data_IF_496848624933
#
_entry.id   IF_496848624933
#
_cell.length_a   1.000
_cell.length_b   1.000
_cell.length_c   1.000
_cell.angle_alpha   90.00
_cell.angle_beta   90.00
_cell.angle_gamma   90.00
#
_symmetry.space_group_name_H-M   'P 1'
#
loop_
_entity.id
_entity.type
_entity.pdbx_description
1 polymer ?
#
# COMPACT_ATOMS: atom_id res chain seq x y z
N UNK A 1 15.46 -13.19 -25.40
CA UNK A 1 16.72 -14.25 -24.79
C UNK A 1 18.09 -13.87 -25.92
N UNK A 2 18.96 -13.61 -25.75
CA UNK A 2 19.88 -13.59 -25.98
C UNK A 2 21.41 -14.61 -25.47
N UNK A 3 22.44 -14.97 -26.30
CA UNK A 3 23.13 -15.78 -25.64
C UNK A 3 24.53 -14.48 -25.38
N UNK A 4 25.16 -14.43 -24.59
CA UNK A 4 25.99 -13.35 -24.35
C UNK A 4 27.44 -14.12 -24.68
N UNK A 5 27.72 -15.50 -23.88
CA UNK A 5 29.07 -16.39 -24.01
C UNK A 5 28.63 -17.74 -23.62
N UNK A 6 29.11 -18.52 -22.69
CA UNK A 6 29.03 -19.92 -22.65
C UNK A 6 28.48 -20.36 -21.56
N UNK A 7 28.77 -18.89 -20.61
CA UNK A 7 27.74 -18.91 -19.23
C UNK A 7 26.69 -18.01 -19.21
N UNK A 8 26.29 -17.02 -19.73
CA UNK A 8 26.15 -16.04 -19.44
C UNK A 8 24.42 -15.67 -20.82
N UNK A 9 23.20 -15.29 -20.17
CA UNK A 9 22.10 -15.30 -21.32
C UNK A 9 21.69 -13.40 -20.33
N UNK A 10 20.89 -12.87 -21.64
CA UNK A 10 20.03 -11.62 -21.23
C UNK A 10 19.66 -11.60 -22.05
N UNK A 11 18.32 -10.80 -21.48
CA UNK A 11 16.90 -10.58 -22.36
C UNK A 11 16.22 -10.01 -21.79
N UNK A 12 14.73 -9.79 -22.04
CA UNK A 12 13.36 -8.89 -21.65
C UNK A 12 12.44 -9.15 -22.20
N UNK A 13 11.60 -9.16 -21.26
CA UNK A 13 9.91 -8.69 -21.19
C UNK A 13 9.14 -7.67 -21.01
N UNK A 14 8.47 -7.37 -22.20
CA UNK A 14 7.82 -6.34 -21.83
C UNK A 14 6.17 -6.70 -21.72
N UNK A 15 5.22 -5.92 -21.24
CA UNK A 15 4.18 -6.79 -20.77
C UNK A 15 3.01 -5.44 -20.28
N UNK A 16 1.81 -5.49 -20.71
CA UNK A 16 0.73 -5.21 -20.05
C UNK A 16 -0.24 -5.80 -18.64
N UNK A 17 -0.88 -5.40 -17.82
CA UNK A 17 -1.42 -5.92 -16.77
C UNK A 17 -2.11 -4.67 -16.36
N UNK A 18 -2.30 -4.99 -14.63
CA UNK A 18 -2.80 -3.60 -13.76
C UNK A 18 -1.84 -2.67 -14.09
N UNK A 19 -0.31 -2.75 -13.89
CA UNK A 19 0.46 -1.42 -14.55
C UNK A 19 0.78 -1.52 -15.86
N UNK A 20 0.77 -0.44 -16.37
CA UNK A 20 1.01 -0.25 -17.93
C UNK A 20 2.55 -0.24 -18.28
N UNK A 21 2.30 -0.91 -19.14
CA UNK A 21 3.88 -0.79 -19.66
C UNK A 21 5.06 -1.19 -18.74
N UNK A 22 4.77 -2.30 -18.32
CA UNK A 22 5.67 -2.62 -17.66
C UNK A 22 7.16 -3.73 -18.19
N UNK A 23 8.23 -3.48 -17.68
CA UNK A 23 9.40 -3.52 -18.82
C UNK A 23 10.60 -4.33 -17.53
N UNK A 24 11.02 -5.43 -17.99
CA UNK A 24 11.86 -6.07 -16.85
C UNK A 24 13.38 -6.40 -18.18
N UNK A 25 13.76 -6.09 -17.85
CA UNK A 25 15.69 -6.78 -18.40
C UNK A 25 15.74 -7.69 -17.28
N UNK A 26 16.43 -8.80 -17.72
CA UNK A 26 17.60 -9.59 -17.28
C UNK A 26 18.74 -9.78 -17.20
N UNK A 27 19.44 -10.06 -16.90
CA UNK A 27 20.69 -10.90 -17.20
C UNK A 27 21.25 -11.73 -15.88
N UNK A 28 21.21 -13.24 -16.83
CA UNK A 28 21.54 -14.71 -15.94
C UNK A 28 22.92 -14.96 -16.14
N UNK A 29 23.69 -15.68 -15.34
CA UNK A 29 25.01 -16.17 -15.44
C UNK A 29 24.63 -17.69 -14.56
N UNK A 30 25.03 -18.68 -15.62
CA UNK A 30 25.31 -19.62 -15.14
C UNK A 30 26.74 -20.46 -14.45
N UNK A 31 27.10 -20.80 -13.18
CA UNK A 31 27.97 -21.14 -12.85
C UNK A 31 29.00 -22.31 -13.78
N UNK A 32 28.51 -22.85 -14.67
CA UNK A 32 29.14 -23.63 -15.48
C UNK A 32 28.70 -23.40 -16.78
N UNK A 33 29.77 -23.45 -18.18
CA UNK A 33 29.13 -23.02 -19.24
C UNK A 33 28.16 -24.22 -19.92
N UNK A 34 27.25 -23.35 -20.62
CA UNK A 34 26.62 -24.99 -21.15
C UNK A 34 27.26 -25.54 -22.35
N UNK A 35 27.37 -26.88 -23.07
CA UNK A 35 27.33 -27.16 -24.22
C UNK A 35 26.71 -26.75 -25.16
N UNK A 36 25.48 -26.51 -25.29
CA UNK A 36 24.71 -25.56 -26.87
C UNK A 36 23.68 -25.32 -26.17
N UNK A 37 22.60 -24.13 -26.53
CA UNK A 37 21.44 -23.80 -26.58
C UNK A 37 20.72 -23.77 -28.09
N UNK A 38 19.39 -23.63 -27.48
CA UNK A 38 18.32 -23.77 -28.53
C UNK A 38 17.65 -22.91 -27.94
N UNK A 39 16.88 -21.54 -28.82
CA UNK A 39 15.71 -20.57 -28.50
C UNK A 39 14.77 -21.36 -29.14
N UNK A 40 13.58 -21.24 -28.93
CA UNK A 40 12.35 -21.42 -29.90
C UNK A 40 11.57 -19.96 -29.54
N UNK A 41 10.53 -20.00 -30.14
CA UNK A 41 9.27 -19.41 -29.93
C UNK A 41 8.36 -20.24 -30.22
N UNK A 42 7.15 -19.36 -29.14
CA UNK A 42 5.85 -20.33 -28.93
C UNK A 42 4.55 -18.99 -29.34
N UNK A 43 3.29 -19.20 -30.02
CA UNK A 43 2.48 -18.18 -29.83
C UNK A 43 1.43 -19.00 -28.46
N UNK A 44 1.43 -17.70 -27.47
CA UNK A 44 0.71 -17.46 -26.43
C UNK A 44 -0.69 -17.45 -26.97
N UNK A 45 -1.45 -18.49 -26.45
CA UNK A 45 -2.55 -18.56 -26.62
C UNK A 45 -3.81 -17.96 -25.95
N UNK A 46 -4.93 -17.36 -25.35
CA UNK A 46 -5.71 -16.75 -24.57
C UNK A 46 -7.60 -16.93 -25.74
N UNK A 47 -8.35 -17.87 -25.01
CA UNK A 47 -9.25 -17.51 -25.64
C UNK A 47 -9.46 -17.91 -27.24
N UNK A 48 -8.60 -18.71 -27.70
CA UNK A 48 -8.42 -19.01 -29.12
C UNK A 48 -7.99 -17.74 -30.05
N UNK A 49 -7.53 -16.62 -29.37
CA UNK A 49 -6.54 -15.99 -29.99
C UNK A 49 -4.98 -16.09 -29.49
N UNK A 50 -3.75 -15.36 -30.31
CA UNK A 50 -2.86 -15.41 -30.07
C UNK A 50 -2.43 -14.22 -29.30
N UNK A 51 -2.20 -13.72 -28.36
CA UNK A 51 -1.84 -12.17 -27.55
C UNK A 51 -0.25 -12.50 -27.40
N UNK A 52 0.74 -13.08 -28.24
CA UNK A 52 1.69 -12.92 -27.71
C UNK A 52 2.61 -13.44 -28.41
N UNK A 53 4.02 -13.81 -27.84
CA UNK A 53 4.90 -14.97 -28.63
C UNK A 53 5.92 -15.05 -27.12
N UNK A 54 6.01 -15.94 -26.73
CA UNK A 54 7.10 -16.50 -25.58
C UNK A 54 8.13 -16.91 -26.35
N UNK A 55 9.45 -16.99 -25.72
CA UNK A 55 10.47 -17.48 -25.90
C UNK A 55 11.30 -18.71 -24.85
N UNK A 56 11.10 -19.65 -25.30
CA UNK A 56 11.50 -21.20 -24.50
C UNK A 56 12.92 -21.23 -24.52
N UNK A 57 13.87 -21.26 -24.07
CA UNK A 57 15.68 -21.02 -23.94
C UNK A 57 15.73 -22.65 -23.43
N UNK A 58 16.67 -23.62 -23.84
CA UNK A 58 16.77 -24.80 -23.54
C UNK A 58 18.75 -24.56 -23.28
N UNK A 59 19.14 -25.19 -22.57
CA UNK A 59 20.54 -24.90 -22.12
C UNK A 59 21.19 -26.55 -21.98
N UNK A 60 21.75 -26.89 -22.46
CA UNK A 60 22.64 -28.36 -22.29
C UNK A 60 23.54 -28.14 -21.72
N UNK A 61 23.81 -29.05 -20.51
CA UNK A 61 25.36 -28.94 -19.79
C UNK A 61 25.89 -30.62 -19.54
N UNK A 62 27.14 -30.50 -19.76
CA UNK A 62 27.89 -31.86 -19.48
C UNK A 62 28.11 -31.61 -17.84
N UNK A 63 27.26 -32.42 -17.40
CA UNK A 63 27.32 -32.77 -15.47
C UNK A 63 28.19 -34.50 -15.47
N UNK A 64 28.14 -34.31 -14.15
CA UNK A 64 28.51 -35.82 -13.80
C UNK A 64 27.59 -35.75 -12.75
N UNK A 65 27.12 -37.24 -12.35
CA UNK A 65 26.43 -37.37 -10.90
C UNK A 65 26.17 -36.79 -10.06
N UNK A 66 24.93 -36.03 -9.35
CA UNK A 66 25.26 -35.14 -8.58
C UNK A 66 25.60 -33.44 -8.31
N UNK A 67 26.46 -33.19 -9.76
CA UNK A 67 26.86 -32.03 -9.88
C UNK A 67 25.57 -31.22 -9.80
N UNK A 68 25.82 -30.03 -9.47
CA UNK A 68 25.36 -28.63 -8.95
C UNK A 68 25.60 -27.65 -9.99
N UNK A 69 24.65 -26.87 -10.87
CA UNK A 69 24.75 -26.16 -11.20
C UNK A 69 24.22 -24.67 -10.76
N UNK A 70 24.47 -23.91 -10.25
CA UNK A 70 23.87 -22.43 -9.93
C UNK A 70 23.77 -21.64 -10.67
N UNK A 71 22.43 -20.97 -10.82
CA UNK A 71 22.05 -19.56 -11.75
C UNK A 71 22.40 -18.42 -10.81
N UNK A 72 22.57 -16.87 -11.30
CA UNK A 72 22.51 -16.14 -10.48
C UNK A 72 21.87 -15.28 -11.48
N UNK A 73 20.70 -14.25 -11.65
CA UNK A 73 20.01 -13.48 -12.04
C UNK A 73 19.65 -12.26 -11.70
N UNK A 74 19.96 -11.01 -12.16
CA UNK A 74 19.54 -9.80 -11.55
C UNK A 74 18.41 -9.30 -12.53
N UNK A 75 17.63 -8.19 -12.02
CA UNK A 75 16.56 -7.87 -12.91
C UNK A 75 16.75 -6.51 -13.44
N UNK A 76 16.12 -5.57 -14.14
CA UNK A 76 16.59 -4.46 -14.29
C UNK A 76 15.27 -3.75 -15.07
N UNK A 77 14.62 -2.47 -14.65
CA UNK A 77 13.57 -1.86 -15.31
C UNK A 77 14.41 -0.87 -15.97
N UNK A 78 15.20 -0.99 -16.12
CA UNK A 78 15.94 -0.14 -17.30
C UNK A 78 16.29 -0.80 -18.61
N UNK A 79 17.35 -1.11 -18.59
CA UNK A 79 17.95 -1.68 -19.47
C UNK A 79 18.92 -3.04 -19.33
N UNK A 80 19.48 -4.17 -20.04
CA UNK A 80 19.96 -5.00 -20.62
C UNK A 80 21.61 -5.21 -19.52
N UNK A 81 21.59 -3.80 -19.83
CA UNK A 81 23.20 -3.11 -18.90
C UNK A 81 23.28 -2.85 -17.62
N UNK A 82 22.06 -2.32 -17.81
CA UNK A 82 21.37 -2.18 -16.06
C UNK A 82 21.43 -3.28 -15.13
N UNK A 83 20.64 -3.87 -15.97
CA UNK A 83 20.46 -6.15 -15.53
C UNK A 83 22.11 -6.91 -14.96
N UNK A 84 23.08 -6.61 -16.40
CA UNK A 84 24.23 -7.31 -16.43
C UNK A 84 25.03 -6.15 -14.87
N UNK A 85 25.06 -4.49 -14.55
CA UNK A 85 25.73 -3.67 -13.64
C UNK A 85 24.88 -4.33 -12.21
N UNK A 86 23.76 -5.04 -12.12
CA UNK A 86 23.04 -5.51 -10.69
C UNK A 86 23.75 -7.04 -10.60
N UNK A 87 23.75 -7.45 -11.63
CA UNK A 87 24.35 -8.76 -11.45
C UNK A 87 25.72 -8.71 -10.76
N UNK A 88 26.70 -7.96 -11.77
CA UNK A 88 28.40 -7.90 -11.32
C UNK A 88 28.16 -7.07 -9.57
N UNK A 89 27.13 -6.20 -9.36
CA UNK A 89 27.51 -5.46 -7.77
C UNK A 89 26.88 -6.53 -7.19
N UNK A 90 25.71 -7.20 -7.13
CA UNK A 90 24.77 -7.86 -6.19
C UNK A 90 25.03 -8.99 -6.32
N UNK A 91 25.47 -9.71 -7.36
CA UNK A 91 25.72 -11.73 -7.36
C UNK A 91 26.87 -11.49 -7.84
N UNK A 92 28.29 -11.17 -6.93
CA UNK A 92 29.31 -10.89 -7.61
C UNK A 92 29.85 -12.86 -7.91
N UNK A 93 29.72 -13.29 -7.01
CA UNK A 93 29.89 -15.11 -6.62
C UNK A 93 28.86 -16.32 -7.24
N UNK A 94 29.45 -17.51 -7.57
CA UNK A 94 28.33 -18.44 -7.51
C UNK A 94 28.32 -19.43 -6.38
N UNK A 95 28.53 -18.60 -5.14
CA UNK A 95 28.43 -19.62 -3.99
C UNK A 95 27.11 -19.72 -2.96
N UNK A 96 26.55 -20.65 -3.36
CA UNK A 96 24.91 -20.75 -2.94
C UNK A 96 24.54 -20.66 -1.62
N UNK A 97 25.65 -21.30 -1.05
CA UNK A 97 25.59 -21.66 0.63
C UNK A 97 26.10 -19.94 0.88
N UNK A 98 27.16 -19.22 0.94
CA UNK A 98 27.40 -18.26 0.95
C UNK A 98 26.36 -16.54 0.81
N UNK A 99 25.68 -17.08 -0.11
CA UNK A 99 24.30 -16.09 -0.58
C UNK A 99 23.28 -16.30 0.77
N UNK A 100 22.90 -17.69 0.92
CA UNK A 100 22.24 -17.86 2.20
C UNK A 100 22.74 -17.33 3.60
N UNK A 101 23.86 -17.85 3.85
CA UNK A 101 24.55 -17.04 5.26
C UNK A 101 24.35 -15.59 5.43
N UNK A 102 24.26 -14.83 4.27
CA UNK A 102 24.47 -13.41 3.70
C UNK A 102 23.25 -12.99 4.11
N UNK A 103 21.99 -13.47 3.63
CA UNK A 103 20.70 -13.38 3.75
C UNK A 103 20.15 -13.02 4.92
N UNK A 104 20.98 -14.48 5.78
CA UNK A 104 20.27 -14.69 6.81
C UNK A 104 20.21 -13.59 7.73
N UNK A 105 22.13 -13.38 7.72
CA UNK A 105 22.81 -11.84 8.59
C UNK A 105 21.66 -11.05 8.23
N UNK A 106 21.35 -10.61 6.99
CA UNK A 106 20.99 -9.27 6.45
C UNK A 106 19.57 -9.15 7.38
N UNK A 107 18.61 -10.25 7.17
CA UNK A 107 17.57 -10.26 7.58
C UNK A 107 17.41 -10.45 9.48
N UNK A 108 18.50 -11.17 9.98
CA UNK A 108 18.94 -10.84 11.21
C UNK A 108 18.93 -9.55 12.02
N UNK A 109 19.68 -8.95 11.65
CA UNK A 109 19.97 -7.55 11.62
C UNK A 109 18.96 -6.46 11.43
N UNK A 110 17.71 -6.73 10.01
CA UNK A 110 17.05 -5.98 9.85
C UNK A 110 15.66 -6.00 11.01
N UNK A 111 15.69 -7.36 11.87
CA UNK A 111 14.84 -7.98 12.43
C UNK A 111 15.00 -7.49 14.20
N UNK A 112 16.42 -7.63 14.06
CA UNK A 112 16.79 -6.97 15.02
C UNK A 112 16.80 -5.84 15.93
N UNK A 113 16.39 -4.54 14.99
CA UNK A 113 15.84 -3.95 15.58
C UNK A 113 14.61 -3.55 15.90
N UNK A 114 14.15 -4.62 16.56
CA UNK A 114 12.82 -4.76 17.34
C UNK A 114 13.67 -5.94 17.73
N UNK A 115 13.89 -5.81 19.51
CA UNK A 115 14.36 -6.87 20.16
C UNK A 115 12.79 -7.36 21.09
N UNK A 116 12.38 -8.38 21.12
CA UNK A 116 11.30 -8.64 22.27
C UNK A 116 11.63 -9.63 23.73
N UNK A 117 11.52 -9.49 24.75
CA UNK A 117 11.74 -9.93 25.62
C UNK A 117 10.36 -10.71 26.14
N UNK A 118 10.91 -11.53 27.21
CA UNK A 118 10.11 -11.79 28.19
C UNK A 118 8.69 -12.48 27.34
N UNK A 119 8.44 -13.12 26.17
CA UNK A 119 7.72 -13.41 25.61
C UNK A 119 8.01 -15.09 25.93
N UNK A 120 7.10 -15.67 26.73
CA UNK A 120 7.61 -17.47 27.34
C UNK A 120 6.61 -18.02 26.03
N UNK A 121 5.88 -17.83 25.23
CA UNK A 121 5.11 -19.03 24.24
C UNK A 121 6.65 -18.55 22.89
N UNK A 122 6.90 -19.58 22.52
CA UNK A 122 7.95 -19.31 21.30
C UNK A 122 6.55 -19.33 19.98
N UNK A 123 5.35 -19.20 19.72
CA UNK A 123 4.25 -19.14 18.91
C UNK A 123 3.67 -17.70 18.67
N UNK A 124 4.26 -16.87 20.19
CA UNK A 124 3.81 -15.34 20.06
C UNK A 124 4.84 -14.43 19.17
N UNK A 125 5.93 -15.95 19.67
CA UNK A 125 7.32 -14.30 19.02
C UNK A 125 7.97 -15.20 17.61
N UNK A 126 7.68 -16.47 17.38
CA UNK A 126 7.25 -16.44 15.53
C UNK A 126 6.17 -15.67 14.74
N UNK A 127 4.98 -15.50 15.62
CA UNK A 127 4.07 -14.50 14.77
C UNK A 127 4.46 -13.29 15.21
N UNK A 128 5.21 -12.45 15.91
CA UNK A 128 5.74 -11.09 16.06
C UNK A 128 6.72 -11.06 14.99
N UNK A 129 7.73 -11.90 15.03
CA UNK A 129 8.88 -11.67 13.84
C UNK A 129 8.54 -11.96 12.77
N UNK A 130 7.50 -12.89 12.15
CA UNK A 130 6.73 -13.19 10.66
C UNK A 130 5.90 -11.89 10.58
N UNK A 131 5.56 -10.90 11.58
CA UNK A 131 4.49 -9.88 11.29
C UNK A 131 5.49 -9.03 10.93
N UNK A 132 6.31 -8.59 11.16
CA UNK A 132 7.82 -7.93 11.40
C UNK A 132 8.36 -7.74 9.75
N UNK A 133 8.48 -9.27 9.88
CA UNK A 133 8.89 -9.73 8.31
C UNK A 133 8.04 -9.03 7.03
N UNK A 134 7.32 -9.68 7.38
CA UNK A 134 6.02 -8.82 6.34
C UNK A 134 6.26 -7.61 5.79
N UNK A 135 6.25 -6.45 7.21
CA UNK A 135 6.18 -5.14 6.55
C UNK A 135 7.42 -4.48 5.94
N UNK A 136 8.37 -5.48 5.98
CA UNK A 136 9.44 -5.15 5.05
C UNK A 136 9.82 -5.85 3.70
N UNK A 137 8.19 -6.45 2.99
CA UNK A 137 8.48 -7.16 1.66
C UNK A 137 8.21 -5.88 1.09
N UNK A 138 7.55 -4.94 1.11
CA UNK A 138 7.18 -3.66 0.17
C UNK A 138 6.95 -2.22 1.14
N UNK A 139 7.52 -1.31 1.16
CA UNK A 139 7.50 -0.87 -0.56
C UNK A 139 9.11 -1.56 -1.01
N UNK A 140 9.53 -1.83 -2.41
CA UNK A 140 10.80 -2.77 -3.00
C UNK A 140 11.33 -1.55 -3.69
N UNK A 141 12.73 -2.06 -3.67
CA UNK A 141 13.77 -0.47 -4.71
C UNK A 141 13.61 -0.77 -5.42
N UNK A 142 13.18 -0.16 -6.60
CA UNK A 142 12.78 0.29 -7.90
C UNK A 142 14.08 1.12 -8.80
N UNK A 143 15.10 0.84 -8.29
CA UNK A 143 16.35 1.47 -9.26
C UNK A 143 17.30 0.39 -9.24
N UNK A 144 17.95 0.50 -10.51
CA UNK A 144 19.52 -0.21 -10.48
C UNK A 144 20.47 0.51 -9.46
N UNK A 145 21.68 -0.49 -9.36
CA UNK A 145 22.90 0.20 -8.20
C UNK A 145 23.30 1.15 -8.86
N UNK A 146 23.52 1.94 -9.79
CA UNK A 146 23.52 2.95 -10.32
C UNK A 146 22.68 3.98 -10.59
N UNK A 147 21.47 3.95 -10.01
CA UNK A 147 20.63 4.88 -9.26
C UNK A 147 19.60 5.28 -10.21
N UNK A 148 19.78 4.29 -11.83
CA UNK A 148 19.01 4.65 -12.61
C UNK A 148 17.66 4.11 -12.49
N UNK A 149 16.73 4.83 -13.07
CA UNK A 149 15.00 3.99 -12.91
C UNK A 149 13.97 4.52 -13.75
N UNK A 150 12.80 3.37 -14.04
CA UNK A 150 12.03 3.90 -15.29
C UNK A 150 10.88 4.69 -14.60
N UNK A 151 10.58 5.89 -14.95
CA UNK A 151 9.78 6.65 -14.17
C UNK A 151 7.90 6.59 -14.95
N UNK A 152 7.22 7.01 -13.95
CA UNK A 152 5.46 7.44 -14.84
C UNK A 152 5.62 7.70 -16.25
N UNK A 153 6.27 8.86 -16.43
CA UNK A 153 6.47 9.68 -17.70
C UNK A 153 6.81 8.29 -18.90
N UNK A 154 7.42 7.85 -18.46
CA UNK A 154 8.36 6.23 -19.12
C UNK A 154 9.34 6.27 -20.06
N UNK A 155 9.95 7.38 -18.78
CA UNK A 155 11.61 7.49 -19.65
C UNK A 155 12.60 7.14 -18.30
N UNK A 156 13.93 7.10 -18.69
CA UNK A 156 15.04 6.78 -17.66
C UNK A 156 15.29 7.90 -16.83
N UNK A 157 15.58 7.28 -15.24
CA UNK A 157 15.56 8.50 -14.49
C UNK A 157 16.61 8.59 -14.02
N UNK A 158 17.81 9.02 -13.04
CA UNK A 158 18.19 8.64 -11.97
C UNK A 158 18.21 9.33 -10.63
N UNK A 159 18.11 8.66 -9.66
CA UNK A 159 18.52 9.22 -8.21
C UNK A 159 19.94 9.05 -7.78
N UNK A 160 20.26 10.57 -7.38
CA UNK A 160 21.52 10.52 -6.89
C UNK A 160 21.33 11.14 -5.76
N UNK A 161 22.35 10.16 -5.30
CA UNK A 161 22.60 9.98 -3.63
C UNK A 161 21.43 9.70 -2.44
N UNK A 162 20.22 8.68 -3.47
CA UNK A 162 18.88 8.27 -2.80
C UNK A 162 18.76 7.29 -3.37
N UNK A 163 17.76 6.08 -2.93
CA UNK A 163 17.26 4.79 -3.42
C UNK A 163 16.03 5.47 -4.03
N UNK A 164 15.37 5.00 -5.04
CA UNK A 164 14.14 5.24 -5.37
C UNK A 164 13.18 3.68 -5.45
N UNK A 165 12.25 4.04 -4.61
CA UNK A 165 11.33 3.24 -4.02
C UNK A 165 9.97 2.87 -5.33
N UNK A 166 9.60 1.88 -4.87
CA UNK A 166 8.34 1.32 -6.01
C UNK A 166 7.32 0.42 -5.14
N UNK A 167 6.28 -0.53 -5.27
CA UNK A 167 5.26 -0.58 -4.38
C UNK A 167 4.60 -0.41 -4.06
N UNK A 168 4.48 1.03 -3.80
CA UNK A 168 3.44 1.83 -2.97
C UNK A 168 2.00 2.00 -3.07
N UNK A 169 1.52 0.63 -2.10
CA UNK A 169 -0.12 0.57 -1.56
C UNK A 169 -0.31 1.77 -0.40
N UNK A 170 -0.47 2.86 -0.92
CA UNK A 170 -0.72 3.35 0.23
C UNK A 170 -1.73 3.88 0.90
N UNK A 171 -2.84 3.36 0.64
CA UNK A 171 -4.10 3.35 0.81
C UNK A 171 -3.86 2.39 2.28
N UNK A 172 -3.46 1.45 1.93
CA UNK A 172 -2.71 0.52 3.18
C UNK A 172 -2.08 0.97 4.22
N UNK A 173 -0.83 1.06 3.48
CA UNK A 173 0.92 1.52 4.37
C UNK A 173 0.42 2.28 4.95
N UNK A 174 -0.39 3.36 4.66
CA UNK A 174 -0.22 4.68 5.66
C UNK A 174 -0.80 4.87 7.04
N UNK A 175 -1.47 3.71 7.14
CA UNK A 175 -2.26 3.43 8.81
C UNK A 175 -1.45 2.83 10.02
N UNK A 176 -0.57 2.14 9.67
CA UNK A 176 0.86 1.58 10.45
C UNK A 176 2.22 1.27 9.51
N UNK A 177 2.06 1.36 8.22
CA UNK A 177 3.31 0.48 7.94
C UNK A 177 4.65 1.51 8.09
N UNK A 178 3.78 3.04 7.22
CA UNK A 178 4.77 3.94 7.35
C UNK A 178 5.06 4.58 8.41
N UNK A 179 3.82 4.66 9.43
CA UNK A 179 4.27 5.21 10.77
C UNK A 179 5.59 4.76 11.29
N UNK A 180 5.54 3.04 11.34
CA UNK A 180 6.52 2.14 11.94
C UNK A 180 7.88 2.37 11.31
N UNK A 181 7.82 2.46 10.15
CA UNK A 181 9.71 2.44 8.99
C UNK A 181 9.70 4.53 9.66
N UNK A 182 9.24 4.87 10.08
CA UNK A 182 9.83 6.83 10.52
C UNK A 182 10.84 6.16 11.95
N UNK A 183 10.50 5.23 12.43
CA UNK A 183 11.02 4.57 13.51
C UNK A 183 12.44 4.08 13.53
N UNK A 184 11.91 2.65 12.47
CA UNK A 184 12.79 1.48 11.90
C UNK A 184 13.82 1.64 11.15
N UNK A 185 13.30 2.40 10.18
CA UNK A 185 13.80 2.62 9.32
C UNK A 185 14.13 4.28 7.99
N UNK A 186 14.51 5.26 9.14
CA UNK A 186 14.22 6.76 9.19
C UNK A 186 14.80 7.47 7.32
N UNK A 187 16.35 6.75 7.38
CA UNK A 187 16.70 6.81 6.10
C UNK A 187 15.73 6.57 5.08
N UNK A 188 15.68 5.18 5.32
CA UNK A 188 14.55 4.36 3.63
C UNK A 188 13.61 5.41 3.35
N UNK A 189 12.56 6.31 4.89
CA UNK A 189 11.42 6.93 4.82
C UNK A 189 11.83 8.27 3.90
N UNK A 190 12.97 8.91 3.71
CA UNK A 190 13.71 9.60 3.33
C UNK A 190 13.79 9.45 1.82
N UNK A 191 14.26 8.31 1.31
CA UNK A 191 14.12 8.23 0.36
C UNK A 191 12.96 8.23 -0.52
N UNK A 192 11.76 7.53 0.45
CA UNK A 192 10.85 6.71 -0.37
C UNK A 192 10.06 8.06 -0.13
N UNK A 193 9.83 9.18 0.77
CA UNK A 193 9.48 10.72 0.27
C UNK A 193 10.21 11.27 -1.00
N UNK A 194 11.08 10.88 -1.20
CA UNK A 194 12.12 11.51 -2.69
C UNK A 194 11.73 10.51 -3.63
N UNK A 195 11.57 9.65 -3.80
CA UNK A 195 10.60 8.84 -4.66
C UNK A 195 9.38 9.03 -4.91
N UNK A 196 8.27 9.51 -3.95
CA UNK A 196 7.00 10.15 -4.13
C UNK A 196 7.15 12.08 -4.91
N UNK A 197 8.74 12.68 -4.50
CA UNK A 197 8.38 13.78 -5.04
C UNK A 197 9.31 13.78 -6.45
N UNK A 198 9.56 12.88 -6.55
CA UNK A 198 10.22 12.80 -8.16
C UNK A 198 8.73 12.22 -9.03
N UNK A 199 7.99 10.81 -8.61
CA UNK A 199 7.02 10.78 -9.27
C UNK A 199 5.87 11.86 -9.47
N UNK A 200 6.26 12.66 -8.54
CA UNK A 200 5.04 14.12 -8.76
C UNK A 200 5.75 14.73 -9.63
N UNK A 201 7.07 15.49 -9.78
CA UNK A 201 7.74 16.14 -11.19
C UNK A 201 7.27 15.30 -12.42
N UNK A 202 7.25 13.96 -12.60
CA UNK A 202 6.81 13.10 -13.88
C UNK A 202 5.65 12.66 -14.00
N UNK A 203 4.67 12.97 -13.12
CA UNK A 203 3.03 12.24 -13.48
C UNK A 203 2.44 13.79 -13.06
N UNK A 204 2.65 15.04 -12.64
CA UNK A 204 1.87 16.04 -11.96
C UNK A 204 0.85 16.02 -10.55
N UNK A 205 1.38 14.65 -9.99
CA UNK A 205 0.71 14.29 -8.87
C UNK A 205 1.33 13.79 -8.05
N UNK A 206 1.27 13.13 -6.89
CA UNK A 206 1.62 12.15 -5.80
C UNK A 206 1.42 11.15 -5.88
N UNK A 207 1.77 9.62 -5.60
CA UNK A 207 1.02 8.32 -5.90
C UNK A 207 0.21 7.84 -5.57
N UNK A 208 -0.80 7.07 -5.58
CA UNK A 208 -1.73 6.53 -5.13
C UNK A 208 -1.27 5.11 -5.02
N UNK A 209 -1.05 4.53 -5.77
CA UNK A 209 -0.55 3.17 -6.21
C UNK A 209 0.46 3.26 -6.79
N UNK A 210 1.68 3.14 -6.60
CA UNK A 210 2.57 3.32 -7.94
C UNK A 210 3.38 1.77 -7.82
N UNK A 211 3.27 1.40 -9.50
CA UNK A 211 3.75 -0.34 -9.72
C UNK A 211 4.38 0.08 -10.85
N UNK A 212 5.52 -0.88 -10.75
CA UNK A 212 6.46 -0.91 -11.94
C UNK A 212 6.87 0.24 -12.63
N UNK A 213 6.90 1.59 -12.29
CA UNK A 213 7.36 2.78 -12.91
C UNK A 213 5.63 3.16 -13.62
N UNK A 214 4.65 2.89 -13.05
CA UNK A 214 2.97 3.32 -13.49
C UNK A 214 2.26 3.89 -12.29
N UNK A 215 1.32 4.74 -12.43
CA UNK A 215 0.23 4.55 -11.82
C UNK A 215 -0.86 3.95 -11.82
N UNK A 216 -0.94 2.98 -10.69
CA UNK A 216 -2.59 2.10 -10.98
C UNK A 216 -3.50 2.57 -10.61
N UNK A 217 -3.69 3.68 -10.33
CA UNK A 217 -5.19 4.64 -9.54
C UNK A 217 -6.00 3.62 -8.32
N UNK A 218 -5.20 2.52 -8.18
CA UNK A 218 -5.83 1.21 -7.14
C UNK A 218 -5.88 1.62 -5.82
N UNK A 219 -7.45 1.83 -5.25
CA UNK A 219 -7.54 2.00 -4.01
C UNK A 219 -7.87 4.12 -4.43
N UNK A 220 -8.11 4.86 -3.20
CA UNK A 220 -9.05 6.16 -2.71
C UNK A 220 -7.68 6.71 -1.92
N UNK A 221 -8.30 8.19 -2.00
CA UNK A 221 -7.44 9.04 -1.01
C UNK A 221 -6.18 9.34 -1.45
N UNK A 222 -5.38 10.47 -1.67
CA UNK A 222 -3.65 10.86 -1.81
C UNK A 222 -2.90 10.61 -0.82
N UNK A 223 -2.76 9.33 -0.22
CA UNK A 223 -2.01 8.92 0.76
C UNK A 223 -0.67 9.25 0.96
N UNK A 224 -0.30 9.51 -0.26
CA UNK A 224 1.54 9.82 0.11
C UNK A 224 1.14 11.03 0.98
N UNK A 225 0.23 11.95 1.09
CA UNK A 225 0.34 13.23 1.86
C UNK A 225 0.60 12.58 3.52
N UNK A 226 -0.43 12.02 4.35
CA UNK A 226 -0.05 11.66 5.48
C UNK A 226 0.85 10.79 5.45
N UNK A 227 1.79 9.87 4.56
CA UNK A 227 2.97 9.72 5.01
C UNK A 227 3.89 10.45 4.83
N UNK A 228 4.02 11.48 3.83
CA UNK A 228 5.11 13.01 4.15
C UNK A 228 4.86 13.62 5.28
N UNK A 229 3.94 13.93 5.69
CA UNK A 229 3.79 15.13 6.93
C UNK A 229 3.77 14.07 8.14
N UNK A 230 3.79 13.06 8.46
CA UNK A 230 3.92 12.21 9.72
C UNK A 230 5.80 12.30 9.82
N UNK A 231 6.12 11.74 8.54
CA UNK A 231 8.01 12.07 8.29
C UNK A 231 8.13 13.09 9.03
N UNK A 232 7.75 14.34 8.56
CA UNK A 232 8.35 15.63 8.50
C UNK A 232 7.69 16.11 10.10
N UNK A 233 6.29 15.57 10.13
CA UNK A 233 5.74 16.67 11.60
C UNK A 233 7.02 15.37 12.94
N UNK A 234 7.46 14.27 12.69
CA UNK A 234 8.45 13.54 13.69
C UNK A 234 10.16 14.18 13.22
N UNK A 235 10.31 14.80 12.37
CA UNK A 235 11.45 15.10 11.96
C UNK A 235 12.45 14.81 11.60
N UNK A 236 11.84 14.10 10.40
CA UNK A 236 12.40 13.03 9.56
C UNK A 236 12.25 14.31 8.43
N UNK A 237 13.62 14.55 8.14
CA UNK A 237 13.29 15.81 6.94
C UNK A 237 14.34 16.10 6.10
N UNK A 238 15.14 15.18 5.53
CA UNK A 238 16.08 15.15 4.22
C UNK A 238 15.61 15.17 3.23
N UNK A 239 14.67 15.43 2.97
CA UNK A 239 13.99 15.98 1.79
C UNK A 239 13.29 17.39 1.85
N UNK A 240 12.97 18.07 0.11
CA UNK A 240 12.72 19.19 0.14
C UNK A 240 10.99 19.11 0.74
N UNK A 241 10.97 19.76 1.93
CA UNK A 241 10.14 20.51 2.35
C UNK A 241 8.61 21.25 1.81
N UNK A 242 9.45 22.02 1.01
CA UNK A 242 8.47 23.14 0.97
C UNK A 242 7.96 22.47 -0.79
N UNK A 243 8.93 21.59 -1.24
CA UNK A 243 8.12 21.24 -1.97
C UNK A 243 7.38 19.84 -2.20
N UNK A 244 7.75 19.18 -1.21
CA UNK A 244 6.67 18.73 -0.70
C UNK A 244 5.26 18.90 -0.10
N UNK A 245 5.41 19.75 0.34
CA UNK A 245 3.85 20.99 0.95
C UNK A 245 3.15 21.50 -0.83
N UNK A 246 3.72 21.84 -1.88
CA UNK A 246 3.46 22.02 -3.11
C UNK A 246 3.20 20.90 -3.68
N UNK A 247 3.23 19.74 -3.35
CA UNK A 247 2.80 18.49 -4.18
C UNK A 247 1.64 18.02 -3.40
N UNK A 248 1.82 18.28 -2.60
CA UNK A 248 0.36 17.50 -1.71
C UNK A 248 -0.90 18.74 -1.73
N UNK A 249 -0.43 19.95 -1.64
CA UNK A 249 -1.57 21.02 -2.36
C UNK A 249 -1.97 20.82 -3.29
N UNK A 250 -0.95 20.47 -4.61
CA UNK A 250 -1.38 20.41 -6.06
C UNK A 250 -2.27 19.18 -6.27
N UNK A 251 -1.70 18.24 -5.55
CA UNK A 251 -2.49 16.92 -5.71
C UNK A 251 -3.90 17.20 -5.31
N UNK A 252 -4.31 17.49 -4.06
CA UNK A 252 -5.23 17.85 -3.38
C UNK A 252 -6.55 18.72 -3.87
N UNK A 253 -5.90 19.77 -4.89
CA UNK A 253 -6.73 20.20 -5.67
C UNK A 253 -6.89 20.43 -7.56
N UNK A 254 -6.43 19.01 -8.06
CA UNK A 254 -6.78 18.37 -8.89
C UNK A 254 -8.56 18.45 -9.25
N UNK A 255 -8.83 19.45 -10.18
CA UNK A 255 -10.64 19.38 -10.52
C UNK A 255 -10.85 18.25 -10.85
N UNK A 256 -9.93 17.84 -12.37
CA UNK A 256 -10.18 16.25 -12.80
C UNK A 256 -9.65 15.34 -12.47
N UNK A 257 -9.52 15.26 -11.04
CA UNK A 257 -8.89 13.62 -11.05
C UNK A 257 -9.89 13.51 -9.86
N UNK A 258 -11.06 11.86 -10.04
CA UNK A 258 -11.17 11.19 -9.20
C UNK A 258 -12.21 11.79 -7.89
N UNK A 259 -13.25 12.52 -8.54
CA UNK A 259 -14.28 13.25 -7.93
C UNK A 259 -13.71 14.49 -6.61
N UNK A 260 -12.42 14.91 -6.90
CA UNK A 260 -12.18 15.91 -5.96
C UNK A 260 -12.70 17.40 -6.39
N UNK A 261 -12.33 18.05 -7.59
CA UNK A 261 -13.81 19.18 -7.94
C UNK A 261 -14.51 19.12 -7.01
N UNK A 262 -15.83 17.88 -7.39
CA UNK A 262 -16.94 17.99 -6.44
C UNK A 262 -16.86 18.12 -5.12
N UNK A 263 -15.98 17.39 -4.96
CA UNK A 263 -15.77 17.59 -2.84
C UNK A 263 -14.56 19.17 -2.67
N UNK A 264 -14.27 19.89 -3.39
CA UNK A 264 -13.82 21.28 -3.21
C UNK A 264 -15.18 21.91 -3.17
N UNK A 265 -15.95 22.02 -4.26
CA UNK A 265 -17.18 22.62 -4.56
C UNK A 265 -18.26 22.64 -3.34
N UNK A 266 -18.44 21.14 -3.10
CA UNK A 266 -20.07 20.61 -2.62
C UNK A 266 -19.52 20.36 -1.30
N UNK A 267 -18.32 20.11 -0.62
CA UNK A 267 -18.03 19.72 0.71
C UNK A 267 -17.76 18.14 0.79
N UNK A 268 -18.32 17.14 -0.38
CA UNK A 268 -18.49 15.85 -0.28
C UNK A 268 -18.51 16.02 -1.69
N UNK A 269 -18.06 13.85 -2.04
CA UNK A 269 -18.23 13.69 -3.41
C UNK A 269 -19.68 13.11 -3.66
N UNK A 270 -20.67 13.59 -4.20
CA UNK A 270 -22.31 12.86 -4.53
C UNK A 270 -21.95 11.44 -5.17
N UNK A 271 -23.02 10.79 -4.96
CA UNK A 271 -23.20 9.48 -5.29
C UNK A 271 -24.20 9.32 -6.58
N UNK A 272 -24.47 9.96 -7.13
CA UNK A 272 -24.95 9.70 -8.29
C UNK A 272 -25.01 11.13 -9.37
N UNK A 273 -23.79 11.58 -9.05
CA UNK A 273 -23.29 12.89 -10.00
C UNK A 273 -21.61 11.44 -10.62
N UNK A 274 -21.38 11.18 -12.01
CA UNK A 274 -20.60 10.62 -12.61
C UNK A 274 -20.12 11.09 -14.13
N UNK A 275 -18.89 11.25 -14.44
CA UNK A 275 -18.43 12.13 -15.15
C UNK A 275 -17.31 11.20 -15.19
N UNK A 276 -16.27 11.68 -16.52
CA UNK A 276 -14.81 11.43 -16.62
C UNK A 276 -14.07 11.57 -15.17
N UNK A 277 -14.07 12.76 -14.62
CA UNK A 277 -13.33 13.00 -13.57
C UNK A 277 -13.78 12.31 -12.33
N UNK A 278 -15.19 11.97 -11.86
CA UNK A 278 -15.78 10.73 -11.13
C UNK A 278 -16.30 9.53 -11.55
N UNK A 279 -15.59 8.46 -12.62
CA UNK A 279 -16.38 7.24 -13.02
C UNK A 279 -16.26 6.65 -12.14
N UNK A 280 -15.20 6.79 -11.56
CA UNK A 280 -15.22 4.91 -10.10
C UNK A 280 -16.22 5.52 -9.24
N UNK A 281 -16.49 4.60 -8.35
CA UNK A 281 -16.99 4.54 -6.65
C UNK A 281 -16.68 5.41 -6.07
N UNK A 282 -17.54 4.78 -4.70
CA UNK A 282 -16.79 4.93 -3.36
C UNK A 282 -16.90 6.53 -3.25
N UNK A 283 -18.15 7.31 -3.44
CA UNK A 283 -18.14 8.66 -3.10
C UNK A 283 -18.13 8.74 -1.44
N UNK A 284 -18.45 8.31 -1.02
CA UNK A 284 -18.85 8.12 0.81
C UNK A 284 -17.20 8.14 1.44
N UNK A 285 -16.71 6.99 1.03
CA UNK A 285 -15.39 6.56 1.44
C UNK A 285 -13.81 7.53 0.98
N UNK A 286 -14.30 8.14 -0.33
CA UNK A 286 -13.26 9.18 -0.98
C UNK A 286 -13.40 10.55 -0.16
N UNK A 287 -14.99 10.90 -0.24
CA UNK A 287 -15.12 12.01 0.92
C UNK A 287 -14.34 11.76 2.65
N UNK A 288 -14.69 11.09 2.88
CA UNK A 288 -13.89 11.38 4.13
C UNK A 288 -12.37 10.49 4.05
N UNK A 289 -11.70 10.06 3.01
CA UNK A 289 -10.55 10.11 3.19
C UNK A 289 -10.47 11.16 2.13
N UNK A 290 -10.37 11.96 2.01
CA UNK A 290 -9.83 13.37 1.46
C UNK A 290 -9.82 14.65 2.40
N UNK A 291 -10.90 14.22 3.44
CA UNK A 291 -10.91 14.80 4.79
C UNK A 291 -9.52 14.47 5.84
N UNK A 292 -9.74 13.49 5.92
CA UNK A 292 -8.30 13.30 6.20
C UNK A 292 -6.99 13.63 6.33
N UNK A 293 -6.38 13.30 4.61
CA UNK A 293 -5.38 14.08 3.86
C UNK A 293 -5.79 15.25 4.10
N UNK A 294 -6.51 16.27 4.02
CA UNK A 294 -6.65 17.41 3.94
C UNK A 294 -6.12 17.88 5.61
N UNK A 295 -6.28 17.15 6.24
CA UNK A 295 -6.41 17.90 7.82
C UNK A 295 -4.10 17.47 7.67
N UNK A 296 -3.71 16.78 7.25
CA UNK A 296 -2.34 16.01 7.33
C UNK A 296 -1.67 17.90 6.40
N UNK A 297 -2.23 17.85 5.28
CA UNK A 297 -2.06 19.35 4.43
C UNK A 297 -1.79 20.57 5.36
N UNK A 298 -2.66 20.71 6.39
CA UNK A 298 -3.14 21.57 7.18
C UNK A 298 -1.95 21.90 8.39
N UNK A 299 -1.81 20.49 9.30
CA UNK A 299 -1.24 20.30 10.10
C UNK A 299 0.19 20.39 9.47
N UNK A 300 1.13 20.27 8.44
CA UNK A 300 2.22 20.38 7.91
C UNK A 300 2.07 22.14 7.22
N UNK A 301 1.48 22.38 6.68
CA UNK A 301 1.14 24.16 6.34
C UNK A 301 1.45 25.19 7.70
N UNK A 302 0.55 24.47 9.12
CA UNK A 302 0.92 25.09 10.28
C UNK A 302 2.26 24.80 10.71
N UNK A 303 2.47 23.77 10.69
CA UNK A 303 4.36 23.94 11.33
C UNK A 303 5.09 24.67 10.57
N UNK A 304 4.88 24.89 9.07
CA UNK A 304 5.38 25.57 8.25
C UNK A 304 5.35 27.21 8.50
N UNK A 305 4.53 27.37 9.45
CA UNK A 305 4.30 28.67 9.35
C UNK A 305 2.86 29.49 8.06
N UNK A 306 2.51 28.19 7.85
CA UNK A 306 1.88 29.02 6.61
C UNK A 306 0.24 28.98 6.95
N UNK A 307 0.06 30.42 7.69
CA UNK A 307 -1.28 29.82 8.35
C UNK A 307 -2.99 29.81 7.57
N UNK A 308 -2.74 30.74 6.29
CA UNK A 308 -3.99 30.67 5.18
C UNK A 308 -4.08 29.74 5.21
N UNK A 309 -3.64 28.77 4.18
CA UNK A 309 -2.97 27.91 3.60
C UNK A 309 -3.54 26.60 4.96
N UNK A 310 -2.80 26.65 6.17
CA UNK A 310 -3.32 26.23 6.99
C UNK A 310 -4.97 25.71 7.91
N UNK A 311 -5.53 26.69 7.81
CA UNK A 311 -7.03 27.63 7.85
C UNK A 311 -7.97 27.11 6.74
N UNK A 312 -7.49 27.14 5.24
CA UNK A 312 -8.18 26.26 4.32
C UNK A 312 -8.22 25.22 4.31
N UNK A 313 -7.04 24.16 4.61
CA UNK A 313 -7.24 22.77 4.45
C UNK A 313 -7.61 21.98 5.71
N UNK A 314 -7.64 22.87 6.65
CA UNK A 314 -8.18 22.50 8.55
C UNK A 314 -9.90 22.56 8.07
N UNK A 315 -10.60 23.38 7.52
CA UNK A 315 -11.76 23.48 7.10
C UNK A 315 -12.30 22.51 6.20
N UNK A 316 -11.30 22.07 5.07
CA UNK A 316 -12.08 21.10 4.21
C UNK A 316 -11.91 19.98 4.81
N UNK A 317 -10.86 19.90 5.98
CA UNK A 317 -10.51 18.35 6.65
C UNK A 317 -12.16 18.35 7.46
N UNK A 318 -13.14 19.44 7.82
CA UNK A 318 -14.55 18.93 8.26
C UNK A 318 -15.42 18.73 7.81
N UNK A 319 -15.34 18.22 6.38
CA UNK A 319 -16.29 18.08 5.17
C UNK A 319 -16.94 16.76 5.47
N UNK A 320 -16.06 15.68 6.65
CA UNK A 320 -16.69 14.66 6.64
C UNK A 320 -18.26 14.46 7.54
N UNK A 321 -18.32 15.92 8.21
CA UNK A 321 -19.85 16.36 8.63
C UNK A 321 -20.71 16.39 7.54
N UNK A 322 -20.65 16.82 6.49
CA UNK A 322 -21.25 16.56 5.24
C UNK A 322 -22.24 15.41 5.13
N UNK A 323 -21.28 14.03 5.52
CA UNK A 323 -21.94 13.27 4.96
C UNK A 323 -22.53 12.09 6.44
N UNK A 324 -22.42 12.43 7.33
CA UNK A 324 -23.37 12.16 8.67
C UNK A 324 -24.69 12.58 8.92
N UNK A 325 -25.29 11.21 8.95
CA UNK A 325 -26.84 11.06 9.30
C UNK A 325 -27.31 10.97 10.46
N UNK A 326 -27.64 12.05 11.08
CA UNK A 326 -27.99 11.68 12.46
C UNK A 326 -29.19 11.17 12.32
N UNK A 327 -30.19 10.99 11.49
CA UNK A 327 -30.96 10.39 11.44
C UNK A 327 -31.04 8.61 11.84
N UNK A 328 -29.83 8.49 10.88
CA UNK A 328 -29.71 6.90 11.11
C UNK A 328 -28.31 6.80 12.19
N UNK A 329 -27.79 7.63 12.53
CA UNK A 329 -25.95 7.85 13.49
C UNK A 329 -25.07 6.92 12.44
N UNK A 330 -24.82 7.17 11.05
CA UNK A 330 -23.78 6.36 10.31
C UNK A 330 -23.46 7.77 9.27
N UNK A 331 -22.22 7.56 8.92
CA UNK A 331 -22.14 7.97 7.61
C UNK A 331 -22.80 7.87 6.45
N UNK A 332 -23.23 8.39 5.49
CA UNK A 332 -24.18 7.79 4.48
C UNK A 332 -24.06 8.73 3.31
N UNK A 333 -24.09 7.69 1.89
CA UNK A 333 -24.04 8.66 1.12
C UNK A 333 -24.99 9.59 0.51
N UNK A 334 -24.35 10.75 -0.29
CA UNK A 334 -25.42 11.54 -0.30
C UNK A 334 -25.25 12.13 -1.93
N UNK A 335 -26.44 12.66 -2.25
CA UNK A 335 -26.61 13.17 -3.67
C UNK A 335 -25.72 14.06 -4.15
N UNK A 336 -26.22 15.34 -5.46
CA UNK A 336 -25.55 16.54 -5.80
C UNK A 336 -26.83 17.41 -5.12
N UNK A 337 -27.90 17.16 -4.31
CA UNK A 337 -28.88 18.38 -3.47
C UNK A 337 -28.90 17.77 -2.32
N UNK A 338 -27.91 17.53 -1.76
CA UNK A 338 -27.60 17.14 -0.20
C UNK A 338 -28.38 15.95 0.51
N UNK A 339 -29.33 15.38 -0.48
CA UNK A 339 -30.08 14.07 0.02
C UNK A 339 -29.54 12.92 0.53
N UNK A 340 -29.84 12.56 1.90
CA UNK A 340 -29.27 10.75 1.83
C UNK A 340 -29.57 10.07 1.14
N UNK A 341 -28.90 8.77 0.73
CA UNK A 341 -29.59 7.77 -0.53
C UNK A 341 -30.47 7.07 0.86
N UNK A 342 -31.25 6.26 0.03
CA UNK A 342 -32.53 5.44 0.39
C UNK A 342 -33.04 4.82 -0.47
N UNK A 343 -33.12 3.43 -0.47
CA UNK A 343 -32.82 3.22 1.27
C UNK A 343 -31.41 3.02 1.84
N UNK A 344 -31.28 2.90 3.21
CA UNK A 344 -30.12 2.85 3.70
C UNK A 344 -29.59 1.45 4.69
N UNK A 345 -29.15 0.18 4.84
CA UNK A 345 -28.54 -0.36 5.71
C UNK A 345 -27.66 -0.36 5.79
N UNK A 346 -26.84 0.14 6.95
CA UNK A 346 -25.24 -0.10 7.62
C UNK A 346 -24.58 -1.47 7.31
N UNK A 347 -24.94 -2.75 6.94
CA UNK A 347 -24.72 -3.74 6.64
C UNK A 347 -24.38 -3.89 5.47
N UNK A 348 -24.80 -3.41 4.39
CA UNK A 348 -24.77 -3.80 2.97
C UNK A 348 -23.41 -2.62 2.38
N UNK A 349 -22.56 -3.80 1.94
CA UNK A 349 -21.37 -3.77 1.04
C UNK A 349 -22.25 -3.30 -0.68
N UNK A 350 -21.51 -1.70 -0.38
CA UNK A 350 -21.96 -0.78 -1.98
C UNK A 350 -21.29 -0.29 -2.62
N UNK A 351 -21.32 0.35 -4.05
CA UNK A 351 -20.68 0.51 -4.49
C UNK A 351 -20.16 2.24 -4.66
N UNK A 352 -20.53 2.38 -3.35
CA UNK A 352 -20.57 3.81 -2.46
C UNK A 352 -19.60 3.74 -1.42
N UNK A 353 -19.33 3.00 -0.72
CA UNK A 353 -17.77 2.85 0.12
C UNK A 353 -17.07 1.60 -0.48
N UNK A 354 -16.04 2.10 -0.55
CA UNK A 354 -14.83 1.38 -0.27
C UNK A 354 -14.51 -0.37 0.52
N UNK A 355 -14.50 -1.50 -0.26
CA UNK A 355 -14.20 -2.59 0.59
C UNK A 355 -15.01 -3.00 2.10
N UNK A 356 -15.92 -1.90 2.51
CA UNK A 356 -16.44 -1.95 3.65
C UNK A 356 -17.92 -1.91 3.39
N UNK A 357 -19.02 -2.01 4.84
CA UNK A 357 -19.72 -1.53 5.13
C UNK A 357 -20.41 0.10 6.20
N UNK A 358 -21.49 0.18 6.00
CA UNK A 358 -21.26 1.69 6.94
C UNK A 358 -20.46 1.41 8.39
N UNK A 359 -21.08 0.19 9.05
CA UNK A 359 -20.60 0.07 10.26
C UNK A 359 -18.84 0.47 10.46
N UNK A 360 -18.02 -0.30 9.16
CA UNK A 360 -16.08 -0.02 9.29
C UNK A 360 -16.12 1.72 8.88
N UNK A 361 -16.88 2.05 7.91
CA UNK A 361 -16.77 3.45 7.30
C UNK A 361 -17.22 4.40 8.46
N UNK A 362 -17.71 4.43 9.12
CA UNK A 362 -18.31 5.53 10.53
C UNK A 362 -17.18 5.77 11.30
N UNK A 363 -16.24 4.99 10.88
CA UNK A 363 -15.00 5.42 12.58
C UNK A 363 -14.10 5.77 11.34
N UNK A 364 -14.04 6.41 10.20
CA UNK A 364 -12.61 7.28 9.18
C UNK A 364 -12.91 8.73 9.18
N UNK A 365 -12.86 9.02 10.90
CA UNK A 365 -12.57 10.22 10.91
C UNK A 365 -11.39 10.58 12.16
N UNK A 366 -9.77 9.83 11.77
CA UNK A 366 -9.07 9.49 12.52
C UNK A 366 -8.43 11.01 13.22
N UNK A 367 -8.53 12.33 12.07
CA UNK A 367 -8.38 13.47 12.56
C UNK A 367 -9.05 14.05 13.35
N UNK A 368 -10.72 13.71 13.27
CA UNK A 368 -11.27 14.65 14.47
C UNK A 368 -11.85 13.73 15.48
N UNK A 369 -11.53 12.99 16.09
CA UNK A 369 -12.28 11.81 16.88
C UNK A 369 -12.93 12.24 18.35
N UNK A 370 -13.12 13.81 18.13
CA UNK A 370 -13.50 14.37 19.69
C UNK A 370 -14.84 15.04 18.63
N UNK A 371 -15.14 16.15 17.41
CA UNK A 371 -16.01 16.23 16.28
C UNK A 371 -16.52 14.90 16.35
N UNK A 372 -16.05 13.58 15.95
CA UNK A 372 -17.13 12.32 15.70
C UNK A 372 -17.63 12.12 16.75
N UNK A 373 -17.42 12.18 18.18
CA UNK A 373 -17.97 11.43 19.77
C UNK A 373 -19.06 12.53 19.64
N UNK A 374 -19.02 14.01 19.38
CA UNK A 374 -20.55 14.80 19.11
C UNK A 374 -21.05 14.44 18.79
N UNK A 375 -20.84 14.02 16.93
CA UNK A 375 -21.95 13.74 16.27
C UNK A 375 -22.86 12.67 16.63
N UNK A 376 -21.73 11.39 16.94
CA UNK A 376 -22.50 10.52 17.64
C UNK A 376 -23.28 10.68 18.75
N UNK A 377 -23.56 11.70 19.55
CA UNK A 377 -24.43 12.09 20.90
C UNK A 377 -23.56 12.30 22.03
N UNK A 378 -22.26 11.89 21.92
CA UNK A 378 -21.66 11.90 22.97
C UNK A 378 -20.90 10.73 23.61
N UNK A 379 -19.79 10.59 24.80
CA UNK A 379 -19.11 9.23 24.96
C UNK A 379 -20.06 8.08 25.63
N UNK A 380 -20.96 8.57 25.86
CA UNK A 380 -21.96 7.03 26.04
C UNK A 380 -21.97 6.48 24.83
N UNK A 381 -22.97 7.45 23.91
CA UNK A 381 -23.21 6.88 22.93
C UNK A 381 -22.44 6.40 21.78
N UNK A 382 -21.02 6.63 21.96
CA UNK A 382 -20.01 6.34 21.03
C UNK A 382 -19.58 5.06 21.66
N UNK A 383 -19.49 4.91 22.73
CA UNK A 383 -19.05 3.56 23.82
C UNK A 383 -19.92 2.43 23.27
N UNK A 384 -21.31 2.98 23.17
CA UNK A 384 -22.24 1.66 22.69
C UNK A 384 -22.44 1.66 21.30
N UNK A 385 -22.46 2.37 20.91
CA UNK A 385 -22.07 1.93 19.30
C UNK A 385 -20.87 0.79 18.95
N UNK A 386 -19.44 1.39 19.41
CA UNK A 386 -18.42 0.89 19.23
C UNK A 386 -19.16 -1.22 19.92
N UNK A 387 -19.40 -0.85 21.25
CA UNK A 387 -19.78 -1.74 21.58
C UNK A 387 -20.76 -2.87 20.57
N UNK A 388 -22.09 -2.35 20.00
CA UNK A 388 -22.47 -2.81 18.71
C UNK A 388 -21.88 -3.39 17.66
N UNK A 389 -21.02 -2.58 17.37
CA UNK A 389 -20.08 -2.88 15.84
C UNK A 389 -19.26 -4.39 16.46
N UNK A 390 -19.07 -4.81 17.84
CA UNK A 390 -18.45 -5.48 18.08
C UNK A 390 -19.19 -7.13 18.04
N UNK A 391 -20.37 -6.42 18.69
CA UNK A 391 -20.74 -7.73 19.00
C UNK A 391 -22.45 -7.92 18.04
N UNK A 392 -22.79 -7.01 17.13
CA UNK A 392 -23.71 -7.01 16.20
C UNK A 392 -23.49 -8.10 14.75
N UNK A 393 -24.37 -9.29 14.79
CA UNK A 393 -23.96 -9.92 13.90
C UNK A 393 -25.54 -10.17 13.22
N UNK A 394 -25.67 -9.54 11.76
CA UNK A 394 -26.68 -9.70 10.86
C UNK A 394 -27.00 -10.84 10.45
N UNK A 395 -28.40 -11.09 10.67
CA UNK A 395 -29.18 -12.67 10.31
C UNK A 395 -29.49 -12.29 8.39
N UNK A 396 -28.61 -14.08 8.14
CA UNK A 396 -29.39 -14.29 6.79
C UNK A 396 -27.62 -13.15 5.67
N UNK A 397 -26.91 -13.19 6.51
CA UNK A 397 -25.54 -12.44 5.87
C UNK A 397 -24.08 -13.22 6.03
N UNK A 398 -24.42 -14.34 5.60
CA UNK A 398 -22.93 -15.14 5.57
C UNK A 398 -22.32 -15.05 4.41
N UNK A 399 -22.45 -14.44 3.19
CA UNK A 399 -21.81 -14.93 1.83
C UNK A 399 -20.96 -13.15 2.48
N UNK A 400 -20.00 -13.06 3.23
CA UNK A 400 -19.02 -11.71 2.92
C UNK A 400 -18.13 -11.78 1.86
N UNK A 401 -17.99 -10.59 1.38
CA UNK A 401 -17.21 -10.45 0.43
C UNK A 401 -15.31 -10.73 0.74
N UNK A 402 -14.88 -11.60 0.16
CA UNK A 402 -13.70 -11.26 0.13
C UNK A 402 -12.51 -10.74 0.62
N UNK A 403 -12.87 -9.66 0.84
CA UNK A 403 -12.01 -8.43 1.67
C UNK A 403 -12.37 -8.26 3.42
N UNK A 404 -13.71 -9.36 3.60
CA UNK A 404 -14.15 -8.85 4.95
C UNK A 404 -13.76 -10.18 5.73
N UNK A 405 -12.53 -10.50 5.78
CA UNK A 405 -12.11 -11.59 7.01
C UNK A 405 -11.95 -11.07 8.15
N UNK A 406 -11.33 -12.07 9.20
CA UNK A 406 -11.41 -11.69 10.80
C UNK A 406 -12.59 -11.25 10.87
N UNK A 407 -13.70 -11.32 11.06
CA UNK A 407 -14.56 -11.05 11.70
C UNK A 407 -14.69 -10.97 13.55
N UNK A 408 -15.46 -10.07 13.39
CA UNK A 408 -15.55 -9.63 15.34
C UNK A 408 -16.69 -8.96 15.48
N UNK A 409 -17.92 -9.40 15.02
CA UNK A 409 -19.32 -8.76 15.03
C UNK A 409 -19.02 -7.91 13.69
N UNK A 410 -19.34 -6.97 13.52
CA UNK A 410 -19.13 -5.97 12.11
C UNK A 410 -17.89 -5.58 11.91
N UNK A 411 -17.01 -5.45 13.00
CA UNK A 411 -14.93 -5.28 13.04
C UNK A 411 -14.61 -6.03 12.18
N UNK A 412 -14.55 -5.96 10.85
CA UNK A 412 -12.97 -6.65 9.88
C UNK A 412 -11.58 -6.21 9.73
N UNK A 413 -10.98 -7.47 10.84
CA UNK A 413 -9.56 -6.91 11.49
C UNK A 413 -8.67 -7.15 9.75
N UNK A 414 -9.07 -8.25 8.87
CA UNK A 414 -8.91 -8.37 7.97
C UNK A 414 -8.49 -7.46 6.58
N UNK A 415 -9.46 -6.32 7.11
CA UNK A 415 -9.38 -5.29 5.92
C UNK A 415 -8.99 -3.56 6.92
N UNK A 416 -8.38 -2.72 5.89
CA UNK A 416 -7.74 -1.41 6.53
C UNK A 416 -8.44 -0.85 7.03
N UNK A 417 -10.01 -0.76 7.03
CA UNK A 417 -10.59 0.79 7.31
C UNK A 417 -11.40 0.60 8.60
N UNK A 418 -11.04 -1.01 9.46
CA UNK A 418 -11.03 -1.08 10.64
C UNK A 418 -9.79 -1.35 12.00
N UNK A 419 -8.93 -1.12 11.30
CA UNK A 419 -8.03 -1.65 12.21
C UNK A 419 -7.63 -0.74 13.44
N UNK A 420 -7.80 0.67 13.33
CA UNK A 420 -7.87 1.63 14.50
C UNK A 420 -9.02 1.82 15.31
N UNK A 421 -10.00 1.26 15.02
CA UNK A 421 -11.49 1.55 15.42
C UNK A 421 -11.39 0.81 16.94
N UNK A 422 -10.63 -0.57 17.14
CA UNK A 422 -10.09 -0.95 18.55
C UNK A 422 -9.62 -0.09 19.63
N UNK A 423 -8.90 1.00 18.77
CA UNK A 423 -8.31 1.72 19.83
C UNK A 423 -9.19 3.18 20.34
N UNK A 424 -10.31 3.49 19.76
CA UNK A 424 -11.35 4.49 19.89
C UNK A 424 -11.54 4.80 21.11
N UNK A 425 -12.15 3.35 22.07
CA UNK A 425 -12.23 3.28 23.32
C UNK A 425 -11.51 4.17 24.74
N UNK A 426 -10.05 4.27 24.10
CA UNK A 426 -9.43 5.08 25.20
C UNK A 426 -10.01 6.30 24.59
N UNK A 427 -10.42 7.00 22.97
CA UNK A 427 -11.32 8.12 23.59
C UNK A 427 -12.21 8.30 24.43
N UNK A 428 -12.83 7.44 24.70
CA UNK A 428 -14.38 7.34 25.81
C UNK A 428 -14.09 6.50 27.15
N UNK A 429 -12.52 6.84 27.77
CA UNK A 429 -12.10 6.16 29.03
C UNK A 429 -12.78 4.88 29.23
N UNK A 430 -12.30 4.02 28.29
CA UNK A 430 -12.64 2.40 28.61
C UNK A 430 -11.56 1.98 27.84
N UNK A 431 -10.04 1.90 28.52
CA UNK A 431 -9.31 1.23 27.74
C UNK A 431 -8.98 -0.14 27.86
N UNK A 432 -9.80 -0.48 29.01
CA UNK A 432 -10.30 -2.25 29.00
C UNK A 432 -11.17 -3.04 28.25
N UNK A 433 -11.48 -2.48 27.14
CA UNK A 433 -12.06 -2.80 25.87
C UNK A 433 -11.20 -2.64 24.74
N UNK A 434 -10.26 -1.90 25.08
CA UNK A 434 -9.23 -1.97 24.02
C UNK A 434 -8.75 -3.35 24.14
N UNK A 435 -8.20 -3.40 25.24
CA UNK A 435 -7.36 -4.63 25.90
C UNK A 435 -7.81 -5.99 25.45
N UNK A 436 -9.27 -5.74 25.91
CA UNK A 436 -10.05 -6.75 25.72
C UNK A 436 -9.83 -7.62 24.38
N UNK A 437 -10.25 -6.34 23.30
CA UNK A 437 -10.32 -6.71 21.69
C UNK A 437 -9.09 -7.21 21.12
N UNK A 438 -7.79 -6.42 21.67
CA UNK A 438 -6.64 -6.17 21.10
C UNK A 438 -5.99 -7.81 21.43
N UNK A 439 -6.30 -8.24 22.52
CA UNK A 439 -5.94 -9.74 23.14
C UNK A 439 -7.18 -10.64 21.93
N UNK A 440 -8.38 -10.69 22.05
CA UNK A 440 -9.22 -11.31 21.05
C UNK A 440 -8.43 -11.66 19.98
N UNK A 441 -8.16 -10.52 19.31
CA UNK A 441 -7.62 -10.42 17.97
C UNK A 441 -6.22 -11.42 17.73
N UNK A 442 -5.28 -11.00 18.80
CA UNK A 442 -4.02 -11.61 18.49
C UNK A 442 -3.99 -12.98 19.34
N UNK A 443 -5.26 -13.65 20.16
CA UNK A 443 -5.21 -14.69 20.65
C UNK A 443 -6.24 -15.69 19.15
N UNK A 444 -7.00 -15.15 18.23
CA UNK A 444 -7.85 -15.40 17.56
C UNK A 444 -7.83 -15.59 15.74
N UNK A 445 -7.00 -14.23 15.74
CA UNK A 445 -6.64 -14.20 14.47
C UNK A 445 -4.93 -14.19 14.02
N UNK A 446 -4.10 -14.42 14.88
CA UNK A 446 -2.62 -14.76 14.77
C UNK A 446 -2.39 -15.96 15.28
N UNK A 447 -1.81 -17.36 14.85
CA UNK A 447 -0.85 -18.25 14.80
C UNK A 447 0.20 -18.76 14.14
N UNK A 448 0.69 -19.86 14.69
CA UNK A 448 1.64 -20.36 14.22
C UNK A 448 1.64 -21.35 12.88
N UNK A 449 1.29 -20.91 12.18
CA UNK A 449 0.43 -21.60 10.74
C UNK A 449 1.08 -21.17 9.77
N UNK A 450 0.95 -21.65 8.47
CA UNK A 450 0.67 -21.15 7.28
C UNK A 450 -0.57 -19.77 6.87
N UNK A 451 -1.29 -20.84 7.41
CA UNK A 451 -2.61 -19.94 7.12
C UNK A 451 -3.01 -18.93 8.38
N UNK A 452 -1.84 -18.75 9.34
CA UNK A 452 -1.93 -17.38 10.15
C UNK A 452 -1.43 -16.56 10.08
N UNK A 453 -1.10 -15.36 10.40
CA UNK A 453 -1.70 -14.24 10.53
C UNK A 453 -2.75 -13.97 9.46
N UNK A 454 -4.08 -14.47 9.66
CA UNK A 454 -4.87 -14.00 8.66
C UNK A 454 -5.25 -12.41 8.86
N UNK A 455 -4.55 -12.13 8.09
CA UNK A 455 -4.97 -10.30 7.89
C UNK A 455 -5.01 -10.82 6.34
N UNK A 456 -6.06 -9.70 5.71
CA UNK A 456 -5.86 -10.01 3.70
C UNK A 456 -4.81 -9.04 3.52
N UNK A 457 -4.90 -7.88 4.70
CA UNK A 457 -3.57 -7.72 3.97
C UNK A 457 -2.29 -7.68 3.86
N UNK A 458 -2.11 -8.88 4.24
CA UNK A 458 -0.90 -9.64 4.52
C UNK A 458 -0.57 -10.41 3.08
N UNK A 459 -2.04 -10.79 2.57
CA UNK A 459 -2.37 -11.23 1.45
C UNK A 459 -2.52 -10.67 0.16
N UNK A 460 -2.82 -9.21 0.24
CA UNK A 460 -3.07 -8.42 -0.92
C UNK A 460 -1.58 -7.80 -1.17
N UNK A 461 -0.52 -7.67 -0.14
CA UNK A 461 1.13 -7.54 -0.69
C UNK A 461 1.28 -8.24 -1.62
N UNK A 462 0.89 -10.03 -0.96
CA UNK A 462 1.54 -11.12 -1.39
C UNK A 462 1.01 -11.45 -3.08
N UNK A 463 -0.99 -11.38 -2.90
CA UNK A 463 -1.35 -11.37 -3.75
C UNK A 463 -1.50 -10.72 -4.90
N UNK A 464 -0.88 -9.23 -4.71
CA UNK A 464 -0.84 -8.62 -6.34
C UNK A 464 0.62 -9.17 -6.89
N UNK A 465 1.49 -9.65 -5.51
CA UNK A 465 2.63 -10.00 -6.54
C UNK A 465 2.45 -12.15 -7.40
N UNK A 466 1.58 -12.89 -6.90
CA UNK A 466 1.26 -14.18 -7.33
C UNK A 466 0.89 -13.71 -7.89
N UNK A 467 -0.17 -13.13 -8.49
CA UNK A 467 -1.38 -12.74 -9.56
C UNK A 467 -0.76 -12.27 -10.76
N UNK A 468 0.30 -11.79 -10.60
CA UNK A 468 0.93 -11.24 -11.32
C UNK A 468 2.40 -11.82 -12.49
N UNK A 469 2.06 -13.29 -11.91
CA UNK A 469 3.71 -14.06 -12.47
C UNK A 469 2.45 -15.30 -13.82
#
# INVERSE_FOLDING_TARGET
IEVVDSCTIQGYRFSDGWARGQRVFFRTRFSKPFRSSEIDTTAIIQDGKTIGTAYVARFNFDTTDGEEIVLCTALSGVSMEGAAGNLAAEAPHNDFDKYVAETKENWNRQLGKIEVRGICDLDDKVNFYTALYRTMIAPTVFSDVDGSYYGPDKKIHKADGWVNYGTFSLWDTYRAAHPLLTYTEPVRTNDMIKSFLAFYDQNGRLPVWNFWGSETDMMIGYHAVPVIVDAYLKGIGDFDAEKALKACVATANLDNYRGIGLYKKLGYIPYNIKDEYNADNWSLSKTLEYAFDDYCIAEMARKMGKTELAEEFYKRSQNYKNVFNPATGFMQPVDDKGVFIRPFCPDDYTAHICESNGWQYLWSVPQDIRGLITLVGGKDRFAEKLDSMFTYIPAGKEDLPIFSTGMIGQYAHGNEPSHHVIYLYNKVRQPWKTQKYVAQVMHHLYFNAPAGPVSYTHLRAHETCADLV
#
